data_IF_899662568727
#
_entry.id   IF_899662568727
#
_cell.length_a   1.000
_cell.length_b   1.000
_cell.length_c   1.000
_cell.angle_alpha   90.00
_cell.angle_beta   90.00
_cell.angle_gamma   90.00
#
_symmetry.space_group_name_H-M   'P 1'
#
loop_
_entity.id
_entity.type
_entity.pdbx_description
1 polymer ?
#
# COMPACT_ATOMS: atom_id res chain seq x y z
N UNK A 1 -4.27 -5.29 15.36
CA UNK A 1 -4.66 -3.98 14.02
C UNK A 1 -5.52 -4.68 13.45
N UNK A 2 -6.46 -4.47 13.05
CA UNK A 2 -7.18 -4.84 11.67
C UNK A 2 -6.38 -5.07 10.39
N UNK A 3 -7.07 -5.91 10.07
CA UNK A 3 -6.11 -6.12 8.20
C UNK A 3 -7.29 -5.01 7.69
N UNK A 4 -7.11 -4.73 6.48
CA UNK A 4 -7.03 -3.66 5.54
C UNK A 4 -6.62 -4.20 3.90
N UNK A 5 -7.06 -3.81 3.06
CA UNK A 5 -7.08 -4.32 1.52
C UNK A 5 -6.99 -2.59 1.30
N UNK A 6 -5.92 -2.07 0.85
CA UNK A 6 -5.67 -0.55 0.43
C UNK A 6 -5.76 -0.72 -1.17
N UNK A 7 -6.72 -0.27 -1.54
CA UNK A 7 -6.76 0.65 -3.19
C UNK A 7 -6.02 1.86 -3.28
N UNK A 8 -4.96 1.78 -3.94
CA UNK A 8 -3.97 2.75 -4.57
C UNK A 8 -4.58 3.37 -5.93
N UNK A 9 -5.03 4.20 -6.52
CA UNK A 9 -5.16 4.48 -7.93
C UNK A 9 -4.20 6.20 -8.36
N UNK A 10 -3.49 5.42 -9.81
CA UNK A 10 -2.29 6.35 -9.56
C UNK A 10 -3.11 7.70 -10.37
N UNK A 11 -2.77 8.84 -10.09
CA UNK A 11 -3.94 10.41 -11.32
C UNK A 11 -3.45 9.98 -12.38
N UNK A 12 -2.23 9.56 -12.76
CA UNK A 12 -1.44 9.12 -14.21
C UNK A 12 -0.65 8.45 -14.57
N UNK A 13 -0.62 7.74 -15.75
CA UNK A 13 0.67 7.10 -16.26
C UNK A 13 2.37 7.84 -15.60
N UNK A 14 2.63 9.08 -16.10
CA UNK A 14 3.78 9.58 -15.25
C UNK A 14 4.01 9.47 -14.16
N UNK A 15 2.81 9.79 -12.68
CA UNK A 15 2.90 9.39 -11.37
C UNK A 15 3.16 8.14 -11.14
N UNK A 16 2.79 7.27 -11.87
CA UNK A 16 3.09 5.60 -11.62
C UNK A 16 4.53 5.14 -12.21
N UNK A 17 4.78 5.48 -13.41
CA UNK A 17 6.34 5.57 -13.96
C UNK A 17 7.44 6.14 -12.82
N UNK A 18 7.24 7.47 -12.20
CA UNK A 18 7.72 8.07 -11.01
C UNK A 18 7.78 7.10 -9.36
N UNK A 19 6.55 6.55 -9.21
CA UNK A 19 6.34 5.84 -8.14
C UNK A 19 7.15 4.82 -8.20
N UNK A 20 7.21 4.03 -9.47
CA UNK A 20 8.36 2.54 -9.57
C UNK A 20 9.59 3.31 -9.65
N UNK A 21 10.32 4.08 -10.49
CA UNK A 21 11.63 4.78 -10.14
C UNK A 21 12.08 5.23 -8.66
N UNK A 22 10.80 6.24 -7.76
CA UNK A 22 11.68 6.02 -6.50
C UNK A 22 11.46 4.96 -5.35
N UNK A 23 10.57 3.99 -5.91
CA UNK A 23 10.67 2.72 -5.22
C UNK A 23 11.67 1.97 -5.62
N UNK A 24 12.14 1.62 -7.01
CA UNK A 24 13.24 0.81 -7.38
C UNK A 24 14.62 1.12 -6.92
N UNK A 25 14.57 3.15 -6.73
CA UNK A 25 16.03 3.47 -5.85
C UNK A 25 15.80 3.12 -4.29
N UNK A 26 14.91 2.84 -3.61
CA UNK A 26 15.15 2.92 -2.39
C UNK A 26 15.54 1.29 -2.09
N UNK A 27 16.24 1.26 -0.73
CA UNK A 27 16.95 0.08 -0.21
C UNK A 27 15.29 -0.33 0.34
N UNK A 28 15.26 -1.58 0.91
CA UNK A 28 14.67 -2.58 1.40
C UNK A 28 14.22 -2.09 2.37
N UNK A 29 15.44 -1.80 3.35
CA UNK A 29 15.17 -1.34 4.96
C UNK A 29 14.68 0.28 5.01
N UNK A 30 15.00 0.60 4.39
CA UNK A 30 14.35 2.73 3.92
C UNK A 30 12.83 2.24 3.69
N UNK A 31 12.24 1.30 2.22
CA UNK A 31 10.77 1.04 1.98
C UNK A 31 10.46 0.37 3.00
N UNK A 32 10.91 -0.03 4.34
CA UNK A 32 10.41 -1.18 5.52
C UNK A 32 9.76 0.23 6.40
N UNK A 33 10.61 0.62 6.61
CA UNK A 33 10.73 1.79 7.77
C UNK A 33 9.57 3.31 7.02
N UNK A 34 9.74 3.78 5.42
CA UNK A 34 8.62 4.25 5.12
C UNK A 34 7.31 3.69 5.34
N UNK A 35 7.13 2.15 5.39
CA UNK A 35 5.42 1.67 5.24
C UNK A 35 5.24 0.65 6.13
N UNK A 36 5.96 1.25 7.37
CA UNK A 36 6.09 0.34 9.12
C UNK A 36 5.87 1.61 10.12
N UNK A 37 4.76 1.71 10.52
CA UNK A 37 5.21 2.28 12.04
C UNK A 37 4.27 1.52 12.97
N UNK A 38 4.08 2.02 14.23
CA UNK A 38 3.25 1.38 15.66
C UNK A 38 1.58 1.10 14.98
N UNK A 39 1.26 1.59 14.13
CA UNK A 39 -0.58 2.17 13.86
C UNK A 39 -0.64 1.86 12.78
N UNK A 40 0.41 1.85 11.79
CA UNK A 40 0.35 1.02 10.52
C UNK A 40 1.52 0.47 9.87
N UNK A 41 1.23 -0.92 9.35
CA UNK A 41 2.20 -1.64 9.00
C UNK A 41 1.67 -2.08 7.39
N UNK A 42 2.65 -1.61 6.46
CA UNK A 42 2.25 -2.84 5.32
C UNK A 42 2.76 -3.82 5.56
N UNK A 43 1.78 -5.10 4.61
CA UNK A 43 2.18 -6.43 4.61
C UNK A 43 2.65 -6.57 3.20
N UNK A 44 2.21 -6.46 2.49
CA UNK A 44 2.76 -6.60 0.88
C UNK A 44 1.52 -5.62 0.04
N UNK A 45 2.35 -5.80 -1.21
CA UNK A 45 1.64 -4.89 -1.94
C UNK A 45 1.84 -5.17 -3.41
N UNK A 46 0.86 -5.10 -4.54
CA UNK A 46 1.11 -5.86 -5.57
C UNK A 46 0.51 -4.61 -6.79
N UNK A 47 1.60 -4.44 -7.86
CA UNK A 47 1.63 -3.32 -8.65
C UNK A 47 0.94 -4.10 -10.15
N UNK A 48 -0.35 -3.34 -10.75
CA UNK A 48 -0.87 -3.74 -11.91
C UNK A 48 0.21 -3.69 -12.73
N UNK A 49 0.29 -4.62 -14.07
CA UNK A 49 1.32 -4.62 -15.30
C UNK A 49 0.84 -3.47 -16.11
N UNK A 50 1.35 -3.10 -17.07
CA UNK A 50 1.50 -2.02 -18.42
C UNK A 50 0.65 -0.67 -17.52
N UNK A 51 -0.76 -0.26 -18.39
CA UNK A 51 -0.88 1.05 -18.68
C UNK A 51 -2.64 1.13 -17.40
N UNK A 52 -1.90 -0.24 -16.60
CA UNK A 52 -3.34 -0.21 -15.07
C UNK A 52 -3.12 0.83 -14.26
N UNK A 53 -3.44 2.18 -13.89
CA UNK A 53 -3.26 2.77 -12.70
C UNK A 53 -3.41 2.60 -11.11
N UNK A 54 -3.93 1.30 -10.94
CA UNK A 54 -4.42 0.47 -9.61
C UNK A 54 -2.69 -0.13 -9.05
N UNK A 55 -2.73 -0.24 -7.85
CA UNK A 55 -1.98 -1.05 -7.06
C UNK A 55 -2.84 -1.05 -6.01
N UNK A 56 -2.54 -3.12 -4.79
CA UNK A 56 -3.22 -2.94 -3.89
C UNK A 56 -2.34 -3.40 -2.67
N UNK A 57 -2.57 -2.83 -1.72
CA UNK A 57 -1.66 -2.76 -0.33
C UNK A 57 -2.36 -3.79 0.47
N UNK A 58 -2.27 -4.59 1.04
CA UNK A 58 -2.23 -5.40 2.57
C UNK A 58 -2.09 -4.35 3.98
N UNK A 59 -2.01 -3.80 4.20
CA UNK A 59 -1.84 -3.58 5.61
C UNK A 59 -2.55 -3.90 7.31
N UNK A 60 -1.75 -3.30 7.91
CA UNK A 60 -2.16 -3.96 9.86
C UNK A 60 -2.56 -2.54 9.87
N UNK A 61 -3.69 -2.10 10.58
CA UNK A 61 -3.50 -0.26 11.16
C UNK A 61 -4.83 -1.12 12.19
N UNK A 62 -4.50 0.32 13.05
CA UNK A 62 -5.38 0.48 13.86
C UNK A 62 -7.03 0.87 13.38
N UNK A 63 -6.79 1.91 12.45
CA UNK A 63 -7.84 2.44 11.73
C UNK A 63 -7.62 2.77 10.02
N UNK A 64 -8.51 3.22 9.60
CA UNK A 64 -8.40 3.91 7.90
C UNK A 64 -7.25 5.13 7.82
N UNK A 65 -7.52 5.87 8.93
CA UNK A 65 -6.65 7.26 8.97
C UNK A 65 -5.24 6.67 9.49
N UNK A 66 -4.94 6.22 10.70
CA UNK A 66 -3.47 5.83 10.66
C UNK A 66 -2.52 5.22 9.44
N UNK A 67 -3.39 4.58 8.35
CA UNK A 67 -3.18 4.11 6.98
C UNK A 67 -2.69 4.87 6.52
N UNK A 68 -3.61 5.91 6.59
CA UNK A 68 -3.56 6.86 5.64
C UNK A 68 -2.64 8.08 6.23
N UNK A 69 -2.37 8.30 7.24
CA UNK A 69 -1.36 9.05 7.63
C UNK A 69 0.36 8.61 7.32
N UNK A 70 0.38 7.62 7.51
CA UNK A 70 1.47 6.78 6.68
C UNK A 70 1.78 6.79 5.42
N UNK A 71 0.43 6.77 4.57
CA UNK A 71 0.91 7.51 3.21
C UNK A 71 1.25 8.97 2.87
N UNK A 72 0.63 9.64 3.51
CA UNK A 72 0.68 11.28 3.46
C UNK A 72 1.77 11.57 2.53
N UNK A 73 3.14 11.34 2.75
CA UNK A 73 4.27 11.41 1.69
C UNK A 73 4.71 11.10 -0.39
N UNK A 74 3.29 10.01 -0.01
CA UNK A 74 2.78 9.45 -1.60
C UNK A 74 1.10 9.41 -2.06
N UNK A 75 0.78 10.58 -1.24
CA UNK A 75 -0.53 11.19 -1.27
C UNK A 75 -0.50 12.08 -3.01
N UNK A 76 0.28 12.64 -3.45
CA UNK A 76 0.65 13.22 -4.84
C UNK A 76 0.52 12.38 -5.69
N UNK A 77 1.09 11.30 -5.79
CA UNK A 77 0.91 10.23 -6.65
C UNK A 77 -0.71 9.87 -6.82
N UNK A 78 -1.33 9.95 -5.72
CA UNK A 78 -2.64 8.73 -5.82
C UNK A 78 -3.54 9.84 -5.93
N UNK A 79 -5.15 9.13 -6.18
CA UNK A 79 -6.35 9.92 -6.12
C UNK A 79 -6.52 9.06 -4.72
N UNK A 80 -7.44 9.56 -3.71
CA UNK A 80 -8.16 9.22 -2.22
C UNK A 80 -8.20 7.73 -2.18
N UNK A 81 -7.56 7.28 -1.20
CA UNK A 81 -6.83 5.69 -1.14
C UNK A 81 -8.27 4.99 -0.96
N UNK A 82 -9.10 4.05 -1.12
CA UNK A 82 -9.99 3.48 -0.74
C UNK A 82 -9.54 2.32 0.15
N UNK A 83 -9.94 2.36 1.07
CA UNK A 83 -9.68 1.26 2.45
C UNK A 83 -10.43 0.15 2.59
N UNK A 84 -10.77 -1.26 2.63
CA UNK A 84 -11.86 -2.18 3.48
C UNK A 84 -10.85 -2.80 3.85
N UNK A 85 -11.73 -2.80 5.25
CA UNK A 85 -11.55 -3.35 6.45
C UNK A 85 -12.09 -5.12 5.73
N UNK A 86 -10.72 -6.41 6.18
CA UNK A 86 -10.88 -7.66 6.25
C UNK A 86 -11.27 -8.37 7.32
N UNK A 87 -11.23 -9.56 7.83
CA UNK A 87 -11.78 -10.12 8.60
C UNK A 87 -10.78 -11.22 8.83
N UNK A 88 -10.47 -11.71 9.85
CA UNK A 88 -9.44 -12.50 9.96
C UNK A 88 -9.54 -13.75 9.69
N UNK A 89 -10.69 -14.04 9.17
CA UNK A 89 -10.70 -15.29 7.94
C UNK A 89 -10.02 -15.57 6.86
N UNK A 90 -8.41 -15.82 7.59
CA UNK A 90 -7.70 -15.67 6.20
C UNK A 90 -7.64 -17.41 5.83
N UNK A 91 -7.89 -17.46 4.21
CA UNK A 91 -7.57 -18.98 3.70
C UNK A 91 -6.45 -18.81 2.83
N UNK A 92 -5.26 -19.45 3.81
CA UNK A 92 -4.38 -19.79 3.37
C UNK A 92 -3.99 -20.69 2.59
N UNK A 93 -4.41 -20.87 1.18
CA UNK A 93 -4.34 -22.36 0.26
C UNK A 93 -2.65 -22.65 0.25
N UNK A 94 -1.65 -22.02 0.87
CA UNK A 94 -0.30 -22.37 0.79
C UNK A 94 0.27 -23.29 2.52
N UNK A 95 -0.85 -22.73 3.46
CA UNK A 95 -0.64 -23.23 4.95
C UNK A 95 -0.19 -24.58 4.47
N UNK A 96 1.05 -25.12 4.79
CA UNK A 96 1.26 -26.56 5.07
C UNK A 96 0.84 -26.65 6.37
#
# INVERSE_FOLDING_TARGET
MKNYIVTHTFKSKEAKAKMIEVTGSMSMEDMTKAMTSDNAKCQMSWITPGDNLTMFCWWKGTDPDAINKQLESMNDFYEPHKFVECTDDIIDFNAK
#
